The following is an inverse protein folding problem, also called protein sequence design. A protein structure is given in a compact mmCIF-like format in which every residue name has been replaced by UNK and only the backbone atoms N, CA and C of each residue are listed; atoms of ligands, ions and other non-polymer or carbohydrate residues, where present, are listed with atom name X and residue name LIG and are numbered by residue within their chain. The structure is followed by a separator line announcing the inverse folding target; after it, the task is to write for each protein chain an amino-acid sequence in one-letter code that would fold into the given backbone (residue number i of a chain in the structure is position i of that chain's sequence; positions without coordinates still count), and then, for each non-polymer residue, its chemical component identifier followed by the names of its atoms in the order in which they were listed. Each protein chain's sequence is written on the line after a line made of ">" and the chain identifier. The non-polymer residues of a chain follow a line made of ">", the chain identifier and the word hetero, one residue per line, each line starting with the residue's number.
data_IF_048655395298
#
_entry.id   IF_048655395298
#
_cell.length_a   1.000
_cell.length_b   1.000
_cell.length_c   1.000
_cell.angle_alpha   90.00
_cell.angle_beta   90.00
_cell.angle_gamma   90.00
#
_symmetry.space_group_name_H-M   'P 1'
#
loop_
_entity.id
_entity.type
_entity.pdbx_description
1 polymer ?
#
# COMPACT_ATOMS: atom_id res chain seq x y z
N UNK A 1 17.42 -18.48 3.23
CA UNK A 1 16.26 -16.52 3.43
C UNK A 1 15.08 -16.67 3.48
N UNK A 2 14.25 -16.33 4.01
CA UNK A 2 13.04 -15.99 3.72
C UNK A 2 12.74 -14.59 3.17
N UNK A 3 12.04 -14.50 1.93
CA UNK A 3 11.76 -13.08 1.09
C UNK A 3 10.72 -12.84 1.23
N UNK A 4 10.04 -11.65 1.11
CA UNK A 4 9.08 -10.53 1.37
C UNK A 4 8.40 -10.83 0.07
N UNK A 5 7.33 -11.24 0.08
CA UNK A 5 5.98 -11.54 -0.99
C UNK A 5 5.26 -10.28 -0.55
N UNK A 6 4.93 -9.96 -2.11
CA UNK A 6 3.90 -8.68 -2.33
C UNK A 6 2.62 -8.98 -3.27
N UNK A 7 1.42 -8.59 -2.38
CA UNK A 7 0.22 -8.57 -3.36
C UNK A 7 -0.76 -7.67 -3.06
N UNK A 8 -1.48 -7.73 -4.08
CA UNK A 8 -2.46 -6.83 -3.66
C UNK A 8 -3.52 -6.58 -2.28
N UNK A 9 -3.90 -5.68 -1.95
CA UNK A 9 -4.35 -5.53 -0.31
C UNK A 9 -5.94 -6.52 -0.69
N UNK A 10 -6.54 -7.34 0.41
CA UNK A 10 -7.57 -7.52 0.93
C UNK A 10 -8.56 -7.22 1.98
N UNK A 11 -9.65 -7.33 2.02
CA UNK A 11 -10.51 -7.22 2.88
C UNK A 11 -10.08 -7.39 4.21
N UNK A 12 -9.52 -8.94 4.29
CA UNK A 12 -9.02 -9.59 5.42
C UNK A 12 -7.41 -8.96 5.96
N UNK A 13 -7.06 -8.09 5.36
CA UNK A 13 -6.32 -7.87 5.87
C UNK A 13 -5.75 -6.34 6.57
N UNK A 14 -7.54 -5.63 6.96
CA UNK A 14 -7.39 -4.52 6.93
C UNK A 14 -6.55 -4.06 8.46
N UNK A 15 -6.94 -5.21 9.56
CA UNK A 15 -6.94 -5.04 11.00
C UNK A 15 -5.03 -4.70 10.88
N UNK A 16 -4.59 -5.73 10.15
CA UNK A 16 -2.48 -5.80 9.99
C UNK A 16 -2.42 -4.33 9.70
N UNK A 17 -2.83 -4.08 8.66
CA UNK A 17 -2.66 -2.85 7.56
C UNK A 17 -3.10 -1.39 8.81
N UNK A 18 -3.74 -1.29 9.73
CA UNK A 18 -4.05 -0.54 10.23
C UNK A 18 -3.12 -0.24 11.50
N UNK A 19 -2.80 -1.54 12.18
CA UNK A 19 -1.74 -1.39 13.04
C UNK A 19 -0.34 -0.90 12.63
N UNK A 20 0.26 -1.17 11.13
CA UNK A 20 0.94 -0.86 10.58
C UNK A 20 1.05 0.74 10.18
N UNK A 21 -0.36 1.20 9.67
CA UNK A 21 -0.71 2.66 9.57
C UNK A 21 -0.32 3.35 10.71
N UNK A 22 -0.78 2.88 11.74
CA UNK A 22 -0.69 3.63 13.04
C UNK A 22 1.13 4.56 13.56
N UNK A 23 1.75 3.25 12.83
CA UNK A 23 3.11 3.72 13.22
C UNK A 23 3.58 4.74 12.23
N UNK A 24 2.89 5.16 11.17
CA UNK A 24 3.40 6.44 10.60
C UNK A 24 2.51 7.60 10.64
N UNK A 25 1.33 7.78 11.06
CA UNK A 25 0.35 8.57 11.53
C UNK A 25 -0.90 7.93 12.43
N UNK A 26 -0.93 8.18 13.57
CA UNK A 26 -1.79 7.58 15.15
C UNK A 26 -3.30 7.78 14.34
N UNK A 27 -3.79 7.02 14.19
CA UNK A 27 -5.50 6.55 13.94
C UNK A 27 -6.04 5.85 15.06
N UNK A 28 -7.22 6.16 15.13
CA UNK A 28 -8.09 6.31 16.57
C UNK A 28 -8.59 4.46 15.89
N UNK A 29 -8.06 3.67 16.26
CA UNK A 29 -8.73 2.07 16.10
C UNK A 29 -10.04 1.60 16.38
N UNK A 30 -10.08 2.37 17.69
CA UNK A 30 -11.67 1.70 18.49
C UNK A 30 -12.64 2.44 17.84
N UNK A 31 -12.63 3.92 17.20
CA UNK A 31 -13.48 4.13 16.49
C UNK A 31 -13.81 4.44 15.11
N UNK A 32 -12.68 4.05 14.41
CA UNK A 32 -12.93 3.82 13.22
C UNK A 32 -13.55 2.56 12.52
N UNK A 33 -14.47 2.92 11.60
CA UNK A 33 -15.48 1.99 10.95
C UNK A 33 -14.69 0.69 9.84
N UNK A 34 -14.30 0.01 10.25
CA UNK A 34 -13.55 -0.41 9.05
C UNK A 34 -14.18 -1.97 8.05
N UNK A 35 -15.55 -1.78 7.74
CA UNK A 35 -16.17 -1.71 6.85
C UNK A 35 -16.77 -0.60 6.29
N UNK A 36 -16.41 0.24 6.03
CA UNK A 36 -16.81 1.73 5.61
C UNK A 36 -15.71 1.80 5.12
N UNK A 37 -14.58 1.94 5.85
CA UNK A 37 -13.37 1.60 5.19
C UNK A 37 -12.72 1.09 4.24
N UNK A 38 -13.12 0.43 4.24
CA UNK A 38 -12.87 -0.83 3.35
C UNK A 38 -13.48 -0.44 2.08
N UNK A 39 -14.97 -0.80 2.03
CA UNK A 39 -16.08 -0.47 1.06
C UNK A 39 -15.79 0.91 0.19
N UNK A 40 -14.78 2.07 1.36
CA UNK A 40 -14.94 3.39 0.73
C UNK A 40 -13.43 3.24 -0.41
N UNK A 41 -12.23 2.69 0.08
CA UNK A 41 -11.18 2.31 -0.60
C UNK A 41 -11.48 1.35 -2.33
N UNK A 42 -12.11 0.48 -1.69
CA UNK A 42 -12.37 -0.66 -2.61
C UNK A 42 -13.54 0.10 -4.04
N UNK A 43 -14.14 0.49 -3.60
CA UNK A 43 -14.82 1.15 -4.45
C UNK A 43 -13.91 2.62 -5.62
N UNK A 44 -13.16 3.03 -5.10
CA UNK A 44 -11.92 3.77 -5.08
C UNK A 44 -10.90 2.91 -6.41
N UNK A 45 -11.52 3.21 -8.12
CA UNK A 45 -10.54 2.69 -9.11
C UNK A 45 -8.94 3.30 -9.50
N UNK A 46 -9.02 4.59 -8.76
CA UNK A 46 -7.61 5.28 -8.48
C UNK A 46 -6.27 4.72 -7.81
N UNK A 47 -7.07 4.07 -6.84
CA UNK A 47 -5.75 3.62 -5.40
C UNK A 47 -5.64 2.17 -5.84
N UNK A 48 -4.35 1.94 -5.71
CA UNK A 48 -3.90 0.53 -5.91
C UNK A 48 -2.69 0.10 -4.26
N UNK A 49 -2.83 -0.41 -3.49
CA UNK A 49 -2.59 -0.58 -2.43
C UNK A 49 -2.37 -2.54 -2.53
N UNK A 50 -0.71 -2.69 -2.02
CA UNK A 50 0.00 -3.30 -1.67
C UNK A 50 0.66 -4.15 -0.39
N UNK A 51 0.61 -5.22 0.09
CA UNK A 51 0.46 -5.23 1.20
C UNK A 51 2.14 -6.88 1.41
N UNK A 52 3.43 -6.24 1.87
CA UNK A 52 4.62 -7.31 1.95
C UNK A 52 4.27 -8.02 2.96
N UNK A 53 4.46 -9.66 2.98
CA UNK A 53 4.27 -10.19 3.80
C UNK A 53 5.85 -11.15 4.02
N UNK A 54 6.03 -11.79 5.30
CA UNK A 54 7.02 -12.15 5.91
C UNK A 54 6.87 -12.47 6.69
N UNK A 55 7.12 -14.00 6.48
CA UNK A 55 7.19 -15.48 8.03
C UNK A 55 5.59 -15.24 8.08
N UNK A 56 4.56 -14.94 6.96
CA UNK A 56 3.08 -15.27 7.36
C UNK A 56 2.89 -14.05 7.87
N UNK A 57 3.17 -12.67 7.88
CA UNK A 57 3.07 -11.37 8.37
C UNK A 57 2.93 -10.36 7.80
N UNK A 58 2.08 -9.86 7.85
CA UNK A 58 1.93 -8.12 6.72
C UNK A 58 3.40 -7.08 7.71
N UNK A 59 4.02 -7.36 6.84
CA UNK A 59 4.83 -6.41 7.76
C UNK A 59 5.04 -5.08 7.20
N UNK A 60 4.89 -4.74 5.91
CA UNK A 60 4.26 -3.75 4.96
C UNK A 60 3.55 -3.14 3.91
N UNK A 61 3.31 -2.11 4.06
CA UNK A 61 1.89 -1.37 2.86
C UNK A 61 2.53 -0.32 2.29
N UNK A 62 1.99 -0.15 0.91
CA UNK A 62 2.02 0.97 0.01
C UNK A 62 1.14 1.28 -0.74
N UNK A 63 0.88 2.34 -1.35
CA UNK A 63 -0.32 2.62 -2.00
C UNK A 63 0.37 3.52 -2.90
N UNK A 64 -0.21 3.50 -4.16
CA UNK A 64 0.05 4.34 -5.69
C UNK A 64 -1.75 4.60 -6.27
N UNK A 65 -1.92 5.78 -6.31
CA UNK A 65 -2.62 6.54 -6.63
C UNK A 65 -2.65 7.16 -8.14
N UNK A 66 -2.91 6.42 -9.05
CA UNK A 66 -3.55 6.80 -10.23
C UNK A 66 -4.10 7.62 -10.82
N UNK A 67 -3.62 8.56 -11.60
CA UNK A 67 -4.36 10.37 -12.10
C UNK A 67 -4.19 10.24 -13.47
N UNK A 68 -5.45 10.51 -13.95
CA UNK A 68 -5.28 10.30 -15.19
C UNK A 68 -5.88 11.69 -15.41
N UNK A 69 -5.16 12.38 -15.98
CA UNK A 69 -4.88 14.27 -16.25
C UNK A 69 -5.71 14.59 -17.53
N UNK A 70 -6.14 15.67 -17.37
CA UNK A 70 -7.56 16.08 -18.80
C UNK A 70 -6.56 16.37 -20.04
N UNK A 71 -5.27 16.04 -19.51
CA UNK A 71 -4.39 16.76 -21.55
C UNK A 71 -4.01 15.11 -21.52
N UNK A 72 -4.68 14.07 -21.11
CA UNK A 72 -3.91 12.53 -21.36
C UNK A 72 -2.99 12.15 -20.84
N UNK A 73 -2.48 12.15 -20.02
CA UNK A 73 -1.53 11.92 -19.42
C UNK A 73 -1.97 11.35 -17.88
N UNK A 74 -0.97 10.27 -17.82
CA UNK A 74 -1.11 9.40 -16.78
C UNK A 74 0.18 9.55 -15.64
N UNK A 75 -0.64 9.80 -14.10
CA UNK A 75 0.81 9.59 -13.21
C UNK A 75 0.63 9.11 -11.74
N UNK A 76 1.33 8.75 -11.54
CA UNK A 76 1.20 8.04 -10.25
C UNK A 76 1.43 8.36 -8.71
N UNK A 77 1.16 8.32 -7.96
CA UNK A 77 1.30 9.00 -6.61
C UNK A 77 1.72 8.36 -5.66
N UNK A 78 3.04 7.91 -4.94
CA UNK A 78 3.06 6.77 -3.91
C UNK A 78 2.82 7.67 -2.58
N UNK A 79 2.12 6.94 -1.85
CA UNK A 79 1.49 7.36 -0.74
C UNK A 79 1.37 6.44 0.13
N UNK A 80 1.38 6.98 1.37
CA UNK A 80 1.21 5.96 2.69
C UNK A 80 2.32 4.74 2.86
N UNK A 81 3.53 5.01 2.82
CA UNK A 81 4.65 3.65 2.70
C UNK A 81 5.20 3.60 4.32
N UNK A 82 5.15 2.36 4.38
CA UNK A 82 4.80 1.87 6.06
C UNK A 82 5.73 0.78 5.99
N UNK A 83 6.74 0.53 7.03
CA UNK A 83 7.24 -0.91 6.66
C UNK A 83 7.54 -0.91 8.50
N UNK A 84 7.19 -2.48 9.40
CA UNK A 84 7.14 -2.81 10.47
C UNK A 84 8.99 -2.38 10.89
N UNK A 85 9.05 -1.69 12.27
CA UNK A 85 9.85 -1.25 12.65
C UNK A 85 11.02 -2.99 12.75
N UNK A 86 10.57 -4.05 12.61
CA UNK A 86 10.82 -5.24 13.28
C UNK A 86 12.08 -5.47 11.90
N UNK A 87 11.36 -5.41 10.68
CA UNK A 87 12.06 -5.61 9.37
C UNK A 87 12.80 -4.53 9.03
N UNK A 88 12.98 -2.91 9.66
CA UNK A 88 13.41 -2.63 8.79
C UNK A 88 14.88 -2.97 8.88
N UNK A 89 15.65 -2.52 7.38
CA UNK A 89 17.07 -2.52 7.54
C UNK A 89 17.33 -3.64 6.60
N UNK A 90 16.54 -4.62 6.34
CA UNK A 90 16.08 -5.88 4.92
C UNK A 90 15.62 -5.07 3.84
N UNK A 91 15.73 -3.77 3.42
CA UNK A 91 15.71 -3.79 1.95
C UNK A 91 13.97 -3.43 1.65
N UNK A 92 13.23 -3.84 2.55
CA UNK A 92 11.25 -3.77 2.48
C UNK A 92 11.33 -2.85 1.90
N UNK A 93 11.35 -1.84 2.28
CA UNK A 93 11.07 -0.18 1.78
C UNK A 93 11.06 -0.16 0.13
N UNK A 94 12.75 -0.57 0.07
CA UNK A 94 12.98 -0.02 -1.79
C UNK A 94 12.40 -1.48 -1.91
N UNK A 95 12.16 -2.82 -1.78
CA UNK A 95 11.39 -3.33 -2.80
C UNK A 95 9.80 -3.16 -2.58
N UNK A 96 9.04 -2.69 -1.62
CA UNK A 96 8.24 -2.26 -1.84
C UNK A 96 7.78 -0.97 -2.92
N UNK A 97 8.69 0.20 -2.82
CA UNK A 97 8.31 1.11 -3.88
C UNK A 97 9.32 0.38 -4.91
N UNK A 98 9.67 -0.30 -5.73
CA UNK A 98 9.92 -0.79 -6.51
C UNK A 98 8.16 -1.66 -7.44
N UNK A 99 8.07 -2.62 -6.42
CA UNK A 99 6.55 -2.86 -6.95
C UNK A 99 5.79 -1.91 -6.98
N UNK A 100 5.19 -0.68 -6.05
CA UNK A 100 4.50 0.06 -6.84
C UNK A 100 4.76 0.78 -8.08
N UNK A 101 6.25 1.32 -8.41
CA UNK A 101 6.55 1.56 -9.57
C UNK A 101 5.92 0.86 -10.91
N UNK A 102 6.04 -0.65 -10.52
CA UNK A 102 6.13 -1.79 -11.30
C UNK A 102 4.27 -1.72 -11.73
N UNK A 103 3.56 -1.50 -10.89
CA UNK A 103 2.44 -1.42 -11.05
C UNK A 103 2.08 -0.20 -11.41
N UNK A 104 2.29 0.74 -11.20
CA UNK A 104 2.29 2.43 -12.20
C UNK A 104 2.91 2.54 -13.60
N UNK A 105 3.60 1.37 -13.71
CA UNK A 105 3.99 1.35 -15.30
C UNK A 105 3.46 0.18 -16.13
N UNK A 106 2.72 -0.52 -15.66
CA UNK A 106 1.21 -1.17 -16.00
C UNK A 106 -0.11 -0.90 -16.19
N UNK A 107 -0.04 0.67 -15.64
CA UNK A 107 -1.13 1.29 -15.86
C UNK A 107 -1.05 2.43 -16.67
N UNK A 108 0.26 2.87 -17.10
CA UNK A 108 0.55 3.43 -18.27
C UNK A 108 1.35 4.63 -17.82
N UNK A 109 1.93 4.90 -16.31
CA UNK A 109 1.92 6.40 -16.09
C UNK A 109 3.62 6.68 -16.75
N UNK A 110 3.19 7.48 -17.21
CA UNK A 110 4.63 8.51 -17.18
C UNK A 110 5.69 8.85 -16.53
N UNK A 111 4.81 9.20 -15.26
CA UNK A 111 5.65 10.01 -14.07
C UNK A 111 5.06 9.33 -12.80
N UNK A 112 5.88 8.98 -11.87
CA UNK A 112 5.53 8.89 -10.71
C UNK A 112 6.16 9.61 -9.65
#
# INVERSE_FOLDING_TARGET
>A
MSEINFRLIKEEDINDVFILLNQLKKIDLENIDRKKAWNDFNSNTSSNSIVGIYNNRIVAYGSVVIENKIRGEVAGHIEDIVVDSEVRGKMVGVSLIKELIEISKRKGCYRI
#
